data_IF_515999077950
#
_entry.id   IF_515999077950
#
_cell.length_a   1.000
_cell.length_b   1.000
_cell.length_c   1.000
_cell.angle_alpha   90.00
_cell.angle_beta   90.00
_cell.angle_gamma   90.00
#
_symmetry.space_group_name_H-M   'P 1'
#
loop_
_entity.id
_entity.type
_entity.pdbx_description
1 polymer ?
#
# COMPACT_ATOMS: atom_id res chain seq x y z
N UNK A 1 -22.54 1.15 14.82
CA UNK A 1 -22.44 1.80 13.33
C UNK A 1 -22.48 0.54 12.23
N UNK A 2 -21.64 -0.42 13.04
CA UNK A 2 -21.50 -1.84 11.75
C UNK A 2 -23.04 -2.05 12.17
N UNK A 3 -23.36 -2.67 12.95
CA UNK A 3 -24.41 -3.56 13.38
C UNK A 3 -25.86 -2.93 12.49
N UNK A 4 -25.97 -1.59 12.73
CA UNK A 4 -27.44 -0.77 11.79
C UNK A 4 -26.97 -1.35 10.86
N UNK A 5 -26.02 -0.71 10.49
CA UNK A 5 -25.21 -1.14 8.75
C UNK A 5 -25.91 -2.73 8.30
N UNK A 6 -25.78 -3.46 9.02
CA UNK A 6 -25.74 -4.58 8.74
C UNK A 6 -27.26 -5.21 8.94
N UNK A 7 -27.88 -4.99 9.85
CA UNK A 7 -29.46 -4.75 9.89
C UNK A 7 -30.59 -4.05 8.64
N UNK A 8 -29.66 -3.03 8.13
CA UNK A 8 -30.21 -2.13 6.91
C UNK A 8 -30.32 -3.26 5.98
N UNK A 9 -28.80 -3.61 5.97
CA UNK A 9 -28.60 -4.63 4.31
C UNK A 9 -30.04 -5.55 4.22
N UNK A 10 -30.33 -6.64 5.77
CA UNK A 10 -30.80 -7.56 5.78
C UNK A 10 -32.74 -6.79 5.56
N UNK A 11 -32.86 -6.05 6.28
CA UNK A 11 -34.44 -5.39 6.15
C UNK A 11 -34.46 -5.23 5.12
N UNK A 12 -33.77 -4.02 4.20
CA UNK A 12 -33.93 -3.44 2.86
C UNK A 12 -33.41 -4.22 1.49
N UNK A 13 -33.34 -5.81 1.78
CA UNK A 13 -32.04 -6.06 1.04
C UNK A 13 -31.07 -5.48 0.10
N UNK A 14 -30.62 -4.71 0.84
CA UNK A 14 -29.51 -3.70 -0.18
C UNK A 14 -28.51 -4.74 -1.10
N UNK A 15 -28.39 -4.34 -1.85
CA UNK A 15 -27.01 -5.36 -2.50
C UNK A 15 -26.00 -4.33 -3.16
N UNK A 16 -25.89 -3.02 -2.58
CA UNK A 16 -25.00 -1.91 -2.77
C UNK A 16 -25.18 -0.97 -1.56
N UNK A 17 -23.39 -0.11 -1.26
CA UNK A 17 -23.49 0.39 -0.05
C UNK A 17 -22.56 1.68 -0.03
N UNK A 18 -23.26 2.48 -0.04
CA UNK A 18 -22.20 3.93 -0.55
C UNK A 18 -22.20 4.39 1.76
N UNK A 19 -21.32 4.76 2.02
CA UNK A 19 -20.44 4.77 3.66
C UNK A 19 -19.97 6.97 3.13
N UNK A 20 -20.70 7.77 3.86
CA UNK A 20 -20.63 9.01 3.57
C UNK A 20 -20.11 9.46 4.95
N UNK A 21 -18.31 9.80 4.94
CA UNK A 21 -17.34 9.49 6.15
C UNK A 21 -16.45 10.14 5.79
N UNK A 22 -15.22 9.76 6.46
CA UNK A 22 -13.70 10.06 6.21
C UNK A 22 -13.02 9.08 5.03
N UNK A 23 -11.74 9.69 5.22
CA UNK A 23 -11.37 8.92 3.65
C UNK A 23 -11.41 7.22 3.82
N UNK A 24 -11.80 6.66 2.71
CA UNK A 24 -11.49 5.15 2.17
C UNK A 24 -10.35 4.71 3.00
N UNK A 25 -9.31 5.10 2.89
CA UNK A 25 -7.80 4.99 3.00
C UNK A 25 -7.73 4.74 4.65
N UNK A 26 -8.61 4.92 5.34
CA UNK A 26 -9.11 4.89 6.83
C UNK A 26 -9.92 3.33 7.27
N UNK A 27 -10.83 3.02 6.81
CA UNK A 27 -12.22 2.67 6.94
C UNK A 27 -12.46 1.79 6.16
N UNK A 28 -12.14 1.33 4.84
CA UNK A 28 -12.70 1.00 3.81
C UNK A 28 -12.51 -0.32 3.92
N UNK A 29 -11.30 -1.01 4.40
CA UNK A 29 -11.23 -2.56 4.91
C UNK A 29 -11.79 -2.69 6.51
N UNK A 30 -12.40 -1.94 7.13
CA UNK A 30 -13.35 -2.23 8.05
C UNK A 30 -15.00 -2.77 7.55
N UNK A 31 -15.19 -2.04 6.97
CA UNK A 31 -16.69 -1.68 6.22
C UNK A 31 -16.42 -3.32 4.97
N UNK A 32 -15.77 -3.12 4.44
CA UNK A 32 -15.74 -4.33 3.60
C UNK A 32 -15.37 -5.62 4.42
N UNK A 33 -14.51 -6.07 5.81
CA UNK A 33 -14.74 -6.73 6.36
C UNK A 33 -15.73 -7.28 7.06
N UNK A 34 -17.00 -5.89 7.62
CA UNK A 34 -18.47 -6.10 7.68
C UNK A 34 -19.04 -6.33 6.96
N UNK A 35 -18.96 -6.20 5.45
CA UNK A 35 -19.84 -7.25 4.54
C UNK A 35 -19.14 -8.40 4.16
N UNK A 36 -18.57 -8.99 4.60
CA UNK A 36 -18.34 -10.31 4.67
C UNK A 36 -19.08 -10.83 5.18
N UNK A 37 -19.54 -10.58 6.25
CA UNK A 37 -20.67 -11.34 7.09
C UNK A 37 -21.93 -11.20 6.91
N UNK A 38 -22.43 -10.60 5.85
CA UNK A 38 -23.90 -10.23 5.04
C UNK A 38 -23.20 -10.78 3.40
N UNK A 39 -24.80 -10.66 2.80
CA UNK A 39 -25.10 -11.14 1.30
C UNK A 39 -24.51 -10.53 0.31
N UNK A 40 -23.57 -9.26 1.27
CA UNK A 40 -23.55 -7.84 0.02
C UNK A 40 -21.88 -8.41 -0.13
N UNK A 41 -21.60 -8.46 -1.56
CA UNK A 41 -20.63 -8.72 -1.93
C UNK A 41 -19.66 -6.98 -1.16
N UNK A 42 -18.13 -7.77 -0.35
CA UNK A 42 -17.04 -6.39 -0.09
C UNK A 42 -16.87 -5.40 -1.16
N UNK A 43 -16.75 -5.56 -2.26
CA UNK A 43 -16.77 -4.84 -3.57
C UNK A 43 -17.91 -3.97 -4.22
N UNK A 44 -19.10 -4.08 -3.47
CA UNK A 44 -20.41 -3.14 -3.88
C UNK A 44 -20.15 -2.13 -2.54
N UNK A 45 -19.19 -1.94 -2.34
CA UNK A 45 -19.08 -0.75 -1.66
C UNK A 45 -18.42 0.75 -2.18
N UNK A 46 -19.23 1.74 -1.31
CA UNK A 46 -18.53 3.05 -1.92
C UNK A 46 -18.35 4.18 -1.02
N UNK A 47 -17.12 4.60 -0.59
CA UNK A 47 -17.01 5.69 0.52
C UNK A 47 -16.94 6.96 0.11
N UNK A 48 -18.03 7.73 0.19
CA UNK A 48 -17.69 9.62 -0.11
C UNK A 48 -17.10 10.08 0.92
N UNK A 49 -15.91 10.43 0.60
CA UNK A 49 -15.20 11.49 1.67
C UNK A 49 -15.81 12.67 1.81
N UNK A 50 -16.81 12.88 3.08
CA UNK A 50 -17.19 13.99 3.32
C UNK A 50 -16.63 14.66 4.22
N UNK A 51 -15.53 14.60 4.78
CA UNK A 51 -14.60 15.03 5.84
C UNK A 51 -13.54 15.75 5.63
N UNK A 52 -12.57 15.33 4.63
CA UNK A 52 -11.54 15.75 4.40
C UNK A 52 -11.67 16.13 3.01
N UNK A 53 -12.20 15.80 2.27
CA UNK A 53 -12.64 16.57 0.83
C UNK A 53 -13.79 17.67 1.14
N UNK A 54 -14.51 17.81 1.76
CA UNK A 54 -15.69 18.84 2.52
C UNK A 54 -16.01 19.67 3.41
N UNK A 55 -15.91 18.67 4.82
CA UNK A 55 -15.82 19.59 6.23
C UNK A 55 -14.60 20.51 6.41
N UNK A 56 -13.46 19.62 6.18
CA UNK A 56 -12.18 20.09 6.56
C UNK A 56 -11.52 21.41 5.64
N UNK A 57 -12.43 21.16 4.17
CA UNK A 57 -12.02 22.19 3.47
C UNK A 57 -13.21 23.47 3.13
N UNK A 58 -14.18 23.48 3.39
CA UNK A 58 -14.75 24.28 3.59
C UNK A 58 -15.29 25.52 4.81
N UNK A 59 -15.29 26.68 5.27
CA UNK A 59 -15.77 27.38 6.19
C UNK A 59 -17.34 27.64 5.87
N UNK A 60 -17.36 27.84 4.91
CA UNK A 60 -18.92 28.04 4.45
C UNK A 60 -20.19 26.84 5.19
N UNK A 61 -21.13 26.54 5.37
CA UNK A 61 -21.67 25.61 5.89
C UNK A 61 -22.87 25.13 4.63
N UNK A 62 -23.26 25.84 3.60
CA UNK A 62 -24.41 25.92 2.63
C UNK A 62 -23.25 25.29 1.67
N UNK A 63 -22.18 25.69 1.27
CA UNK A 63 -21.06 24.98 0.47
C UNK A 63 -20.78 23.97 0.49
N UNK A 64 -20.24 23.58 1.96
CA UNK A 64 -20.16 22.81 2.43
C UNK A 64 -21.24 21.08 2.40
N UNK A 65 -22.82 21.96 2.29
CA UNK A 65 -23.81 21.10 1.92
C UNK A 65 -23.77 20.68 0.94
N UNK A 66 -23.59 21.48 0.11
CA UNK A 66 -23.94 21.29 -1.21
C UNK A 66 -23.08 20.19 -1.91
N UNK A 67 -21.60 20.67 -1.29
CA UNK A 67 -20.31 19.74 -1.94
C UNK A 67 -20.31 18.10 -1.15
N UNK A 68 -21.14 18.15 -0.01
CA UNK A 68 -21.29 16.68 0.33
C UNK A 68 -22.63 16.18 -0.36
N UNK A 69 -23.40 16.63 -0.89
CA UNK A 69 -24.61 16.38 -1.83
C UNK A 69 -23.91 15.51 -2.51
N UNK A 70 -22.95 16.38 -3.53
CA UNK A 70 -22.33 16.43 -4.56
C UNK A 70 -21.54 15.03 -4.43
N UNK A 71 -20.76 14.77 -3.70
CA UNK A 71 -20.18 13.69 -3.26
C UNK A 71 -20.76 12.48 -2.92
N UNK A 72 -21.91 12.40 -2.07
CA UNK A 72 -22.94 11.46 -2.22
C UNK A 72 -23.59 11.22 -3.29
N UNK A 73 -23.69 11.91 -4.45
CA UNK A 73 -24.71 11.55 -5.63
C UNK A 73 -23.73 10.72 -6.55
N UNK A 74 -22.20 11.50 -6.40
CA UNK A 74 -21.13 10.42 -7.12
C UNK A 74 -21.14 8.86 -6.52
N UNK A 75 -20.88 8.73 -5.67
CA UNK A 75 -20.38 7.82 -4.97
C UNK A 75 -21.49 6.92 -5.29
N UNK A 76 -23.37 7.07 -5.49
CA UNK A 76 -24.12 6.86 -5.56
C UNK A 76 -23.89 6.20 -6.93
N UNK A 77 -23.87 7.15 -7.77
CA UNK A 77 -23.75 6.74 -9.38
C UNK A 77 -22.39 5.78 -9.65
N UNK A 78 -21.56 5.87 -9.16
CA UNK A 78 -20.45 4.93 -9.77
C UNK A 78 -20.89 3.77 -9.02
N UNK A 79 -21.11 3.25 -7.65
CA UNK A 79 -21.47 2.00 -7.17
C UNK A 79 -22.53 1.11 -7.77
N UNK A 80 -23.46 1.95 -8.50
CA UNK A 80 -24.43 1.61 -9.52
C UNK A 80 -24.06 1.37 -10.55
N UNK A 81 -22.43 1.43 -10.93
CA UNK A 81 -22.07 0.62 -12.14
C UNK A 81 -21.29 -0.28 -12.02
N UNK A 82 -20.60 -0.43 -10.59
CA UNK A 82 -19.94 -1.69 -9.94
C UNK A 82 -20.27 -2.84 -10.12
N UNK A 83 -19.23 -3.55 -10.36
CA UNK A 83 -19.47 -4.99 -10.55
C UNK A 83 -19.35 -6.30 -9.00
N UNK A 84 -19.63 -6.90 -9.31
CA UNK A 84 -18.97 -8.04 -7.95
C UNK A 84 -18.08 -8.21 -8.26
N UNK A 85 -16.56 -7.92 -7.13
CA UNK A 85 -15.45 -8.77 -7.45
C UNK A 85 -15.41 -10.20 -6.47
N UNK A 86 -14.41 -10.85 -6.88
CA UNK A 86 -14.38 -12.36 -6.51
C UNK A 86 -12.43 -12.40 -6.39
N UNK A 87 -12.26 -12.56 -5.06
CA UNK A 87 -10.56 -12.90 -5.40
C UNK A 87 -10.73 -13.92 -5.82
N UNK A 88 -9.34 -13.94 -6.26
CA UNK A 88 -8.26 -15.13 -7.02
C UNK A 88 -7.16 -15.70 -6.26
N UNK A 89 -6.71 -16.96 -5.83
CA UNK A 89 -5.51 -17.38 -5.52
C UNK A 89 -4.63 -17.86 -6.62
N UNK A 90 -3.77 -16.88 -6.60
CA UNK A 90 -2.48 -16.97 -7.79
C UNK A 90 -1.43 -17.73 -7.26
N UNK A 91 -0.84 -19.09 -7.63
CA UNK A 91 0.80 -19.59 -6.84
C UNK A 91 1.65 -18.15 -7.44
N UNK A 92 2.56 -18.48 -6.05
CA UNK A 92 3.46 -17.30 -6.03
C UNK A 92 5.07 -17.93 -6.61
N UNK A 93 5.93 -17.67 -6.75
CA UNK A 93 7.57 -18.04 -6.85
C UNK A 93 7.78 -17.27 -5.40
N UNK A 94 8.26 -17.65 -4.03
CA UNK A 94 8.36 -17.40 -3.22
C UNK A 94 10.18 -16.67 -3.27
N UNK A 95 10.23 -15.90 -4.21
CA UNK A 95 11.46 -15.34 -4.82
C UNK A 95 11.30 -13.68 -4.62
N UNK A 96 12.17 -13.10 -4.62
CA UNK A 96 12.32 -11.65 -5.00
C UNK A 96 13.44 -11.11 -5.41
N UNK A 97 13.18 -10.12 -6.34
CA UNK A 97 14.57 -9.36 -7.15
C UNK A 97 14.51 -7.98 -6.68
N UNK A 98 15.26 -7.11 -6.20
CA UNK A 98 15.64 -5.58 -5.52
C UNK A 98 16.68 -5.21 -6.58
N UNK A 99 16.29 -3.97 -6.97
CA UNK A 99 16.56 -3.72 -8.19
C UNK A 99 17.37 -2.44 -7.36
N UNK A 100 18.49 -1.99 -6.90
CA UNK A 100 19.70 -1.30 -6.71
C UNK A 100 19.50 -1.28 -5.28
N UNK A 101 21.49 -1.71 -5.31
CA UNK A 101 22.00 -1.86 -4.02
C UNK A 101 22.23 -0.32 -3.38
N UNK A 102 21.66 0.22 -3.16
CA UNK A 102 21.69 1.52 -1.85
C UNK A 102 20.98 0.79 -0.74
N UNK A 103 20.85 1.59 -0.28
CA UNK A 103 20.77 1.54 1.83
C UNK A 103 18.93 1.00 1.36
N UNK A 104 18.43 1.22 0.90
CA UNK A 104 16.86 1.24 0.40
C UNK A 104 16.90 -0.26 0.42
N UNK A 105 17.63 -0.10 -1.20
CA UNK A 105 17.69 -1.94 -1.47
C UNK A 105 18.45 -2.88 -0.62
N UNK A 106 19.16 -2.24 0.12
CA UNK A 106 19.86 -3.68 0.96
C UNK A 106 19.11 -3.77 2.10
N UNK A 107 18.41 -2.66 2.56
CA UNK A 107 17.57 -3.01 3.96
C UNK A 107 16.50 -3.73 3.12
N UNK A 108 15.83 -3.73 2.04
CA UNK A 108 14.68 -4.36 1.28
C UNK A 108 15.26 -5.87 1.44
N UNK A 109 16.50 -6.04 1.09
CA UNK A 109 16.99 -7.43 0.75
C UNK A 109 16.75 -7.89 1.97
N UNK A 110 17.28 -7.70 2.87
CA UNK A 110 18.02 -8.01 4.50
C UNK A 110 16.23 -8.45 4.75
N UNK A 111 15.37 -7.56 5.06
CA UNK A 111 14.21 -7.78 5.28
C UNK A 111 13.41 -9.07 4.99
N UNK A 112 13.45 -9.02 3.57
CA UNK A 112 12.54 -10.51 2.85
C UNK A 112 13.89 -11.57 2.93
N UNK A 113 14.92 -11.25 2.88
CA UNK A 113 15.67 -12.55 3.02
C UNK A 113 15.73 -13.35 4.77
N UNK A 114 15.36 -12.32 5.89
CA UNK A 114 15.62 -12.57 6.96
C UNK A 114 14.43 -13.37 7.09
N UNK A 115 13.16 -12.97 6.45
CA UNK A 115 11.68 -13.16 6.24
C UNK A 115 11.59 -15.36 6.22
N UNK A 116 12.82 -15.17 5.06
CA UNK A 116 13.70 -16.77 4.68
C UNK A 116 13.08 -16.77 3.34
N UNK A 117 12.67 -15.90 2.33
CA UNK A 117 12.58 -16.02 1.11
C UNK A 117 14.05 -15.68 0.30
N UNK A 118 14.27 -16.06 -0.77
CA UNK A 118 15.37 -16.01 -1.43
C UNK A 118 15.52 -14.50 -2.65
N UNK A 119 16.49 -14.15 -2.56
CA UNK A 119 16.55 -12.55 -2.86
C UNK A 119 17.72 -12.13 -3.98
N UNK A 120 17.25 -11.83 -5.17
CA UNK A 120 17.92 -11.70 -5.80
C UNK A 120 18.41 -9.88 -5.95
N UNK A 121 19.38 -9.16 -5.28
CA UNK A 121 20.23 -8.13 -5.24
C UNK A 121 20.90 -7.67 -6.70
N UNK A 122 20.22 -7.07 -7.18
CA UNK A 122 20.66 -6.26 -8.55
C UNK A 122 21.41 -5.03 -8.66
N UNK A 123 22.87 -4.44 -8.70
CA UNK A 123 23.18 -3.29 -8.79
C UNK A 123 24.28 -2.86 -10.28
N UNK A 124 23.40 -2.09 -11.18
CA UNK A 124 24.45 -1.52 -11.61
C UNK A 124 26.15 -1.42 -11.76
N UNK A 125 26.65 -0.55 -10.45
CA UNK A 125 27.53 -0.21 -10.07
C UNK A 125 28.57 -1.18 -9.55
N UNK A 126 29.78 -1.33 -9.61
CA UNK A 126 30.76 -2.56 -8.90
C UNK A 126 30.37 -2.40 -7.54
N UNK A 127 29.52 -1.88 -6.51
CA UNK A 127 29.81 -1.78 -5.37
C UNK A 127 28.53 -1.65 -4.84
N UNK A 128 27.45 -2.14 -3.79
CA UNK A 128 26.60 -1.84 -3.28
C UNK A 128 26.74 -0.28 -2.50
N UNK A 129 26.09 0.29 -1.92
CA UNK A 129 26.20 1.58 -0.79
C UNK A 129 25.31 2.44 -1.23
N UNK A 130 25.17 3.16 -3.01
CA UNK A 130 24.54 3.82 -3.69
C UNK A 130 25.06 5.16 -3.12
N UNK A 131 24.02 5.57 -2.67
CA UNK A 131 24.84 7.53 -2.47
C UNK A 131 24.94 7.51 -0.73
N UNK A 132 24.40 6.55 0.03
CA UNK A 132 24.53 6.60 1.44
C UNK A 132 26.13 6.47 1.44
N UNK A 133 27.08 5.68 1.29
CA UNK A 133 28.87 5.47 1.01
C UNK A 133 29.44 7.04 0.64
N UNK A 134 28.53 7.66 -0.09
CA UNK A 134 29.36 9.24 -0.61
C UNK A 134 29.07 9.81 0.43
N UNK A 135 28.54 10.11 1.53
CA UNK A 135 27.80 11.32 1.91
C UNK A 135 29.08 10.78 3.40
N UNK A 136 29.40 11.92 3.92
CA UNK A 136 29.91 12.05 5.40
C UNK A 136 29.18 11.80 6.73
N UNK A 137 28.03 12.54 6.53
CA UNK A 137 26.92 12.08 7.60
C UNK A 137 25.48 12.40 7.04
N UNK A 138 24.96 11.82 7.81
CA UNK A 138 23.13 11.46 7.76
C UNK A 138 22.67 13.09 8.21
N UNK A 139 21.30 13.57 7.40
CA UNK A 139 20.88 14.45 8.26
C UNK A 139 19.36 13.49 8.53
N UNK A 140 19.03 14.16 9.80
CA UNK A 140 19.19 15.67 10.41
C UNK A 140 20.26 14.84 11.69
N UNK A 141 20.48 13.79 11.99
CA UNK A 141 21.08 13.18 13.27
C UNK A 141 22.32 13.56 13.34
N UNK A 142 23.03 13.54 12.18
CA UNK A 142 24.49 14.09 11.54
C UNK A 142 25.11 12.40 12.15
N UNK A 143 24.97 11.64 11.98
CA UNK A 143 25.41 10.45 12.39
C UNK A 143 26.83 9.62 11.22
N UNK A 144 27.65 8.90 11.33
CA UNK A 144 28.34 9.03 10.35
C UNK A 144 27.48 7.77 9.35
N UNK A 145 27.68 8.17 7.83
CA UNK A 145 27.10 7.22 7.34
C UNK A 145 27.40 6.03 6.63
N UNK A 146 29.36 5.84 6.75
CA UNK A 146 29.53 4.57 6.65
C UNK A 146 29.78 4.07 7.96
N UNK A 147 29.44 4.56 9.03
CA UNK A 147 29.63 3.27 10.27
C UNK A 147 27.64 2.70 10.07
N UNK A 148 26.58 3.79 9.62
CA UNK A 148 25.00 2.82 9.12
C UNK A 148 25.31 1.76 8.28
N UNK A 149 26.02 2.54 6.62
CA UNK A 149 26.02 1.51 5.51
C UNK A 149 26.99 0.08 5.48
N UNK A 150 28.08 0.22 6.19
CA UNK A 150 29.07 -0.88 6.00
C UNK A 150 28.68 -2.19 6.53
N UNK A 151 27.90 -2.20 7.90
CA UNK A 151 27.25 -3.67 8.77
C UNK A 151 26.72 -3.92 7.45
N UNK A 152 25.29 -3.16 6.96
CA UNK A 152 24.79 -3.70 6.42
C UNK A 152 24.92 -4.22 4.77
N UNK A 153 26.18 -3.60 4.43
CA UNK A 153 26.19 -3.91 3.00
C UNK A 153 27.57 -5.26 3.65
N UNK A 154 28.19 -5.66 4.52
CA UNK A 154 28.84 -7.13 4.86
C UNK A 154 27.84 -8.28 5.25
N UNK A 155 26.39 -7.78 5.86
CA UNK A 155 25.45 -8.36 6.17
C UNK A 155 24.53 -9.31 4.87
N UNK A 156 24.78 -8.38 3.94
CA UNK A 156 24.00 -8.55 2.58
C UNK A 156 25.21 -9.90 1.60
N UNK A 157 26.13 -9.15 1.67
CA UNK A 157 27.31 -10.13 0.88
C UNK A 157 27.16 -11.35 1.41
N UNK A 158 27.08 -11.41 3.17
CA UNK A 158 27.27 -12.95 3.40
C UNK A 158 25.71 -13.49 3.87
N UNK A 159 24.53 -13.29 3.71
CA UNK A 159 23.71 -13.62 3.94
C UNK A 159 23.17 -14.85 3.07
N UNK A 160 22.67 -16.13 3.34
CA UNK A 160 22.48 -17.06 2.82
C UNK A 160 21.45 -17.51 1.36
N UNK A 161 20.49 -16.38 1.86
CA UNK A 161 19.20 -16.25 0.98
C UNK A 161 19.23 -15.18 -0.08
N UNK A 162 20.47 -14.30 0.08
CA UNK A 162 20.65 -12.61 -1.05
C UNK A 162 21.78 -13.68 -1.79
N UNK A 163 21.41 -13.11 -3.20
CA UNK A 163 22.38 -13.16 -4.14
C UNK A 163 22.62 -11.96 -4.66
N UNK A 164 23.96 -11.88 -4.14
CA UNK A 164 24.05 -10.42 -4.80
C UNK A 164 24.90 -10.25 -6.41
N UNK A 165 24.28 -9.39 -6.99
CA UNK A 165 25.15 -9.42 -8.65
C UNK A 165 25.14 -7.87 -8.87
N UNK A 166 26.57 -7.09 -8.68
CA UNK A 166 27.01 -5.88 -9.32
C UNK A 166 27.43 -6.06 -10.87
N UNK A 167 27.52 -4.50 -10.88
CA UNK A 167 27.70 -4.80 -12.40
C UNK A 167 26.89 -5.17 -13.67
N UNK A 168 25.90 -5.26 -13.12
CA UNK A 168 24.52 -5.51 -13.62
C UNK A 168 22.87 -5.02 -14.20
N UNK A 169 22.74 -4.95 -14.74
CA UNK A 169 21.24 -3.87 -15.13
C UNK A 169 19.99 -5.32 -15.48
N UNK A 170 18.85 -4.70 -15.18
CA UNK A 170 17.79 -4.93 -16.13
C UNK A 170 17.57 -4.83 -17.34
N UNK A 171 17.57 -5.75 -18.59
CA UNK A 171 17.42 -5.88 -19.40
C UNK A 171 15.72 -5.61 -19.82
N UNK A 172 15.07 -6.58 -19.45
CA UNK A 172 13.57 -6.56 -19.87
C UNK A 172 13.06 -7.66 -18.33
N UNK A 173 11.63 -7.30 -18.62
CA UNK A 173 10.51 -8.16 -17.72
C UNK A 173 9.71 -8.57 -18.79
N UNK A 174 9.47 -10.48 -18.62
CA UNK A 174 8.22 -11.02 -19.14
C UNK A 174 7.74 -11.61 -18.46
N UNK A 175 6.76 -11.92 -18.57
CA UNK A 175 5.57 -13.22 -17.77
C UNK A 175 4.48 -13.56 -18.59
#
# INVERSE_FOLDING_TARGET
GQQMVKDMIKEHKLDRIVICSCSPRMHENTFRKMLKDTDVNPYMLEIANIREQCSWVHTDKEKATEKAIALARMAVAKVGRDFPLFTSTIPIHKKALVIGGGIAGIQAALDIADAGYQVTLLEREPSIGGRMVMLDKTFPTLDCSACISTPKMVEVSAHPNIELRTSCELEDVSG
#
